data_IF_441477697245
#
_entry.id   IF_441477697245
#
_cell.length_a   1.000
_cell.length_b   1.000
_cell.length_c   1.000
_cell.angle_alpha   90.00
_cell.angle_beta   90.00
_cell.angle_gamma   90.00
#
_symmetry.space_group_name_H-M   'P 1'
#
loop_
_entity.id
_entity.type
_entity.pdbx_description
1 polymer ?
#
# COMPACT_ATOMS: atom_id res chain seq x y z
N UNK A 1 -21.83 -14.85 44.15
CA UNK A 1 -22.00 -13.87 43.06
C UNK A 1 -22.66 -14.59 42.22
N UNK A 2 -23.76 -13.94 41.60
CA UNK A 2 -24.70 -15.15 40.10
C UNK A 2 -23.80 -13.78 38.73
N UNK A 3 -23.63 -14.94 37.98
CA UNK A 3 -23.07 -14.31 36.35
C UNK A 3 -24.57 -13.74 35.75
N UNK A 4 -24.77 -12.55 35.73
CA UNK A 4 -25.99 -12.58 34.61
C UNK A 4 -25.52 -12.60 33.23
N UNK A 5 -26.11 -13.69 32.20
CA UNK A 5 -25.87 -13.65 31.01
C UNK A 5 -25.65 -12.32 30.48
N UNK A 6 -24.53 -12.04 29.43
CA UNK A 6 -24.72 -11.39 28.53
C UNK A 6 -25.09 -11.71 27.35
N UNK A 7 -26.36 -10.60 26.97
CA UNK A 7 -26.59 -11.05 25.94
C UNK A 7 -26.12 -10.48 24.83
N UNK A 8 -25.32 -10.99 23.62
CA UNK A 8 -25.30 -11.11 22.85
C UNK A 8 -25.79 -10.08 22.03
N UNK A 9 -25.44 -8.81 21.51
CA UNK A 9 -26.59 -8.50 20.56
C UNK A 9 -26.24 -8.63 19.13
N UNK A 10 -27.62 -9.23 18.40
CA UNK A 10 -27.63 -9.87 17.29
C UNK A 10 -27.83 -8.79 16.62
N UNK A 11 -26.21 -8.42 15.98
CA UNK A 11 -26.22 -7.59 14.66
C UNK A 11 -26.23 -8.41 13.24
N UNK A 12 -26.89 -7.42 12.64
CA UNK A 12 -27.42 -7.54 11.10
C UNK A 12 -25.90 -7.21 10.76
N UNK A 13 -24.87 -8.66 9.81
CA UNK A 13 -24.40 -7.86 9.17
C UNK A 13 -24.26 -7.07 7.94
N UNK A 14 -25.20 -6.89 7.79
CA UNK A 14 -25.48 -6.16 6.03
C UNK A 14 -26.00 -4.82 6.34
N UNK A 15 -26.47 -4.15 7.88
CA UNK A 15 -26.56 -3.02 7.97
C UNK A 15 -24.88 -2.91 8.49
N UNK A 16 -24.81 -3.38 9.39
CA UNK A 16 -22.84 -2.80 9.33
C UNK A 16 -22.24 -2.69 8.36
N UNK A 17 -22.69 -3.18 6.73
CA UNK A 17 -21.89 -3.06 5.83
C UNK A 17 -22.21 -1.23 5.76
N UNK A 18 -23.65 -2.02 5.03
CA UNK A 18 -24.08 -0.62 4.82
C UNK A 18 -23.83 0.71 4.78
N UNK A 19 -23.64 0.71 6.39
CA UNK A 19 -23.43 2.02 7.36
C UNK A 19 -21.90 2.33 6.73
N UNK A 20 -21.10 1.30 6.94
CA UNK A 20 -20.09 1.59 6.60
C UNK A 20 -19.92 2.33 5.26
N UNK A 21 -20.18 1.61 4.13
CA UNK A 21 -20.11 1.86 2.97
C UNK A 21 -20.83 3.28 2.88
N UNK A 22 -21.61 3.89 3.55
CA UNK A 22 -22.36 5.10 3.66
C UNK A 22 -21.22 6.45 3.97
N UNK A 23 -21.15 6.24 5.44
CA UNK A 23 -20.21 6.22 5.76
C UNK A 23 -19.16 6.92 5.14
N UNK A 24 -18.09 6.10 4.46
CA UNK A 24 -16.58 6.47 3.68
C UNK A 24 -17.00 7.27 2.60
N UNK A 25 -18.51 6.54 1.94
CA UNK A 25 -18.46 7.84 0.71
C UNK A 25 -18.80 9.16 0.82
N UNK A 26 -19.25 9.35 1.84
CA UNK A 26 -19.79 10.71 2.81
C UNK A 26 -18.41 11.46 3.00
N UNK A 27 -17.20 10.44 3.75
CA UNK A 27 -16.09 11.39 4.35
C UNK A 27 -14.94 11.80 3.06
N UNK A 28 -15.50 11.14 1.55
CA UNK A 28 -14.48 10.74 0.55
C UNK A 28 -15.11 11.34 -0.64
N UNK A 29 -16.49 11.96 -0.12
CA UNK A 29 -16.92 12.43 -1.43
C UNK A 29 -17.53 11.80 -2.94
N UNK A 30 -17.15 10.71 -2.97
CA UNK A 30 -17.16 9.35 -3.88
C UNK A 30 -18.30 8.05 -3.64
N UNK A 31 -18.28 7.67 -4.58
CA UNK A 31 -19.28 6.32 -4.07
C UNK A 31 -18.20 5.17 -3.78
N UNK A 32 -18.35 4.33 -2.71
CA UNK A 32 -17.81 3.58 -1.85
C UNK A 32 -16.51 2.80 -2.29
N UNK A 33 -16.91 2.52 -4.16
CA UNK A 33 -16.07 1.52 -4.72
C UNK A 33 -15.02 2.06 -5.56
N UNK A 34 -15.08 3.56 -5.64
CA UNK A 34 -14.32 4.59 -6.20
C UNK A 34 -13.60 5.62 -5.34
N UNK A 35 -13.36 5.05 -4.32
CA UNK A 35 -12.16 5.55 -3.08
C UNK A 35 -11.33 5.21 -3.42
N UNK A 36 -10.00 5.66 -3.42
CA UNK A 36 -9.02 5.43 -3.58
C UNK A 36 -8.29 3.87 -3.32
N UNK A 37 -8.24 3.58 -1.65
CA UNK A 37 -7.74 2.80 -0.87
C UNK A 37 -9.05 1.76 -1.36
N UNK A 38 -10.12 1.77 -1.91
CA UNK A 38 -11.16 0.60 -1.80
C UNK A 38 -10.53 0.08 -3.40
N UNK A 39 -10.28 1.16 -4.27
CA UNK A 39 -10.05 0.54 -5.84
C UNK A 39 -8.96 0.40 -5.59
N UNK A 40 -7.79 0.19 -4.80
CA UNK A 40 -6.49 -0.14 -5.10
C UNK A 40 -6.49 -1.66 -3.99
N UNK A 41 -7.25 -1.95 -3.35
CA UNK A 41 -7.28 -2.95 -2.35
C UNK A 41 -8.38 -3.71 -3.58
N UNK A 42 -9.01 -3.52 -4.46
CA UNK A 42 -9.92 -4.57 -4.99
C UNK A 42 -9.34 -4.73 -6.44
N UNK A 43 -7.98 -4.26 -6.73
CA UNK A 43 -7.27 -4.07 -7.48
C UNK A 43 -6.29 -5.36 -6.78
N UNK A 44 -5.63 -5.25 -5.98
CA UNK A 44 -4.85 -6.24 -5.25
C UNK A 44 -5.43 -7.30 -5.09
N UNK A 45 -6.68 -7.89 -4.98
CA UNK A 45 -7.31 -8.88 -4.29
C UNK A 45 -7.75 -9.53 -5.99
N UNK A 46 -8.14 -9.10 -7.05
CA UNK A 46 -8.08 -9.29 -8.10
C UNK A 46 -6.85 -9.57 -8.86
N UNK A 47 -6.09 -9.53 -8.60
CA UNK A 47 -4.73 -9.42 -9.27
C UNK A 47 -4.52 -8.59 -10.17
N UNK A 48 -3.30 -8.79 -10.83
CA UNK A 48 -3.11 -8.03 -12.12
C UNK A 48 -3.75 -8.73 -13.83
N UNK A 49 -4.16 -8.04 -14.38
CA UNK A 49 -5.11 -8.92 -15.80
C UNK A 49 -4.09 -9.03 -17.34
N UNK A 50 -2.37 -8.68 -16.68
CA UNK A 50 -1.15 -8.31 -17.68
C UNK A 50 -0.40 -9.76 -17.90
N UNK A 51 -0.93 -11.03 -16.38
CA UNK A 51 -0.56 -12.08 -16.39
C UNK A 51 1.02 -11.96 -15.89
N UNK A 52 1.67 -11.28 -15.81
CA UNK A 52 3.06 -10.88 -14.80
C UNK A 52 2.92 -10.90 -13.59
N UNK A 53 4.15 -11.85 -12.77
CA UNK A 53 4.20 -11.69 -11.52
C UNK A 53 4.25 -10.68 -10.51
N UNK A 54 3.71 -10.97 -9.55
CA UNK A 54 3.63 -9.14 -8.65
C UNK A 54 5.35 -9.11 -8.86
N UNK A 55 5.37 -7.82 -9.29
CA UNK A 55 6.42 -7.17 -9.69
C UNK A 55 6.99 -6.68 -8.29
N UNK A 56 8.08 -7.01 -7.31
CA UNK A 56 8.53 -6.62 -6.21
C UNK A 56 9.88 -5.13 -7.17
N UNK A 57 10.07 -3.63 -6.34
CA UNK A 57 10.68 -3.19 -6.46
C UNK A 57 12.19 -3.09 -6.32
N UNK A 58 12.75 -3.35 -7.57
CA UNK A 58 14.44 -3.78 -7.90
C UNK A 58 14.97 -2.76 -8.72
N UNK A 59 16.35 -2.65 -8.23
CA UNK A 59 17.29 -1.76 -9.30
C UNK A 59 17.13 -1.71 -10.92
N UNK A 60 16.71 -3.58 -11.25
CA UNK A 60 17.09 -3.97 -12.67
C UNK A 60 15.93 -4.54 -12.96
N UNK A 61 15.43 -4.52 -13.81
CA UNK A 61 14.20 -5.55 -14.80
C UNK A 61 14.93 -7.10 -14.62
N UNK A 62 15.83 -6.84 -14.59
CA UNK A 62 16.45 -8.55 -14.45
C UNK A 62 16.59 -9.01 -13.34
N UNK A 63 16.18 -10.10 -12.86
CA UNK A 63 16.21 -10.80 -11.13
C UNK A 63 18.24 -10.82 -11.26
N UNK A 64 18.21 -10.02 -10.09
CA UNK A 64 19.69 -10.17 -9.65
C UNK A 64 19.91 -11.45 -8.97
N UNK A 65 20.75 -12.57 -9.65
CA UNK A 65 21.57 -14.09 -10.25
C UNK A 65 21.84 -13.96 -8.45
N UNK A 66 22.66 -12.99 -8.23
CA UNK A 66 23.14 -13.01 -6.67
C UNK A 66 22.12 -12.87 -5.83
N UNK A 67 20.77 -12.58 -5.97
CA UNK A 67 20.07 -12.35 -5.11
C UNK A 67 19.94 -10.91 -4.45
N UNK A 68 20.52 -10.03 -4.80
CA UNK A 68 20.72 -8.44 -4.25
C UNK A 68 19.39 -7.59 -4.55
N UNK A 69 18.02 -7.75 -4.99
CA UNK A 69 17.20 -7.17 -5.18
C UNK A 69 17.19 -6.52 -4.04
N UNK A 70 17.20 -6.72 -2.87
CA UNK A 70 16.93 -6.01 -1.49
C UNK A 70 17.87 -4.69 -1.84
N UNK A 71 18.82 -4.65 -2.24
CA UNK A 71 19.22 -3.29 -2.39
C UNK A 71 18.85 -1.88 -3.03
N UNK A 72 17.50 -2.47 -3.95
CA UNK A 72 16.30 -1.62 -3.75
C UNK A 72 16.18 -0.83 -2.35
N UNK A 73 15.81 -1.34 -1.54
CA UNK A 73 15.25 -0.61 -0.24
C UNK A 73 16.42 0.10 0.40
N UNK A 74 17.90 -0.95 0.65
CA UNK A 74 18.33 0.13 1.07
C UNK A 74 19.04 1.57 0.30
N UNK A 75 19.07 1.85 -0.76
CA UNK A 75 18.76 2.83 -1.80
C UNK A 75 17.68 3.68 -1.45
N UNK A 76 16.37 3.32 -1.37
CA UNK A 76 15.15 4.10 -1.08
C UNK A 76 15.69 4.53 0.64
N UNK A 77 16.08 4.10 1.65
CA UNK A 77 16.13 4.49 2.81
C UNK A 77 17.15 5.71 2.85
N UNK A 78 18.47 5.57 1.71
CA UNK A 78 19.44 6.66 2.07
C UNK A 78 19.25 7.68 1.41
N UNK A 79 18.16 7.99 1.93
CA UNK A 79 17.46 9.85 1.34
C UNK A 79 15.95 9.98 1.59
N UNK A 80 15.41 10.88 1.12
CA UNK A 80 13.75 11.27 0.90
C UNK A 80 13.18 9.60 0.59
N UNK A 81 12.73 8.74 1.46
CA UNK A 81 12.15 7.77 1.13
C UNK A 81 10.95 7.67 0.04
N UNK A 82 11.19 6.82 -1.34
CA UNK A 82 10.01 7.12 -1.76
C UNK A 82 9.04 5.96 -1.32
N UNK A 83 7.69 6.27 -1.77
CA UNK A 83 6.54 5.81 -1.55
C UNK A 83 6.23 4.66 -3.05
N UNK A 84 5.27 3.93 -2.86
CA UNK A 84 4.99 3.32 -4.05
C UNK A 84 4.26 3.86 -4.86
N UNK A 85 3.84 3.84 -6.16
CA UNK A 85 3.19 4.32 -7.11
C UNK A 85 1.67 3.69 -6.70
N UNK A 86 0.72 4.61 -6.96
CA UNK A 86 -0.74 4.42 -6.89
C UNK A 86 -1.21 2.83 -7.24
N UNK A 87 -1.98 2.27 -6.74
CA UNK A 87 -2.12 0.73 -7.25
C UNK A 87 -3.66 1.09 -8.34
N UNK A 88 -4.32 2.78 -8.05
CA UNK A 88 -5.55 2.57 -8.87
C UNK A 88 -5.58 2.78 -10.42
N UNK A 89 -4.16 2.94 -10.76
CA UNK A 89 -3.84 2.78 -12.62
C UNK A 89 -2.91 2.04 -12.95
N UNK A 90 -2.80 1.33 -13.85
CA UNK A 90 -1.96 -0.06 -14.64
C UNK A 90 -0.73 0.70 -15.40
N UNK A 91 -0.46 2.09 -15.49
CA UNK A 91 0.50 2.54 -15.88
C UNK A 91 1.75 2.37 -15.47
N UNK A 92 1.69 2.24 -13.73
CA UNK A 92 3.25 2.72 -13.71
C UNK A 92 4.04 1.26 -13.10
N UNK A 93 4.44 0.49 -13.88
CA UNK A 93 5.13 -0.69 -13.99
C UNK A 93 6.20 -0.64 -13.09
N UNK A 94 6.87 -1.87 -12.41
CA UNK A 94 8.09 -1.90 -11.96
C UNK A 94 8.92 -2.34 -12.96
N UNK A 95 10.21 -2.38 -12.48
CA UNK A 95 10.97 -1.00 -11.23
C UNK A 95 10.92 0.06 -11.13
N UNK A 96 11.16 0.35 -10.35
CA UNK A 96 11.27 1.84 -10.08
C UNK A 96 12.59 2.47 -9.59
N UNK A 97 13.18 3.65 -10.02
CA UNK A 97 14.61 3.99 -9.36
C UNK A 97 14.17 4.69 -8.04
N UNK A 98 14.83 4.12 -7.05
CA UNK A 98 14.53 4.71 -6.03
C UNK A 98 15.43 6.00 -5.92
N UNK A 99 15.91 6.70 -6.85
CA UNK A 99 17.05 7.93 -6.39
C UNK A 99 16.96 8.39 -8.28
N UNK A 100 15.84 9.23 -8.16
CA UNK A 100 15.50 10.20 -9.42
C UNK A 100 16.34 11.29 -9.46
N UNK A 101 17.21 11.44 -10.47
CA UNK A 101 18.40 12.82 -10.56
C UNK A 101 17.49 13.87 -9.88
N UNK A 102 18.09 14.95 -8.89
CA UNK A 102 17.92 15.35 -8.29
C UNK A 102 17.43 15.61 -6.68
N UNK A 103 17.59 14.20 -6.22
CA UNK A 103 17.50 14.20 -4.84
C UNK A 103 18.46 14.52 -3.57
N UNK A 104 18.36 15.28 -2.29
CA UNK A 104 19.37 15.57 -1.89
C UNK A 104 20.20 14.94 -1.45
N UNK A 105 21.64 14.74 -1.09
CA UNK A 105 22.28 13.63 -0.05
C UNK A 105 21.99 13.99 1.07
N UNK A 106 21.03 14.05 1.91
CA UNK A 106 20.26 13.96 3.15
C UNK A 106 21.33 13.20 4.07
N UNK A 107 22.37 12.81 4.13
CA UNK A 107 23.25 11.94 4.68
C UNK A 107 22.55 12.02 6.17
N UNK A 108 22.36 10.94 6.73
CA UNK A 108 22.23 10.13 7.91
C UNK A 108 21.73 11.22 9.69
N UNK A 109 21.62 12.06 9.31
CA UNK A 109 21.17 12.90 10.36
C UNK A 109 20.92 11.97 11.38
N UNK A 110 19.86 10.91 11.34
CA UNK A 110 19.57 10.03 12.67
C UNK A 110 20.11 9.70 13.92
N UNK A 111 21.39 9.54 13.11
CA UNK A 111 22.53 8.87 14.11
C UNK A 111 23.29 9.72 14.75
N UNK A 112 22.96 10.78 15.37
CA UNK A 112 23.77 12.12 16.15
C UNK A 112 23.34 12.58 16.94
N UNK A 113 21.93 11.68 17.80
CA UNK A 113 21.53 12.05 19.27
C UNK A 113 22.83 11.17 19.92
N UNK A 114 23.55 11.90 20.34
CA UNK A 114 24.23 11.72 22.14
C UNK A 114 23.30 12.30 22.78
#
# INVERSE_FOLDING_TARGET
RSLKPIDCPVFNGDELIAEYKNAVSSAYQSSFEKVSFVTAFCHCVKGFDDGLPVHYPRLNHQIDPEGKNYEWFTNNEAGEGFSLPSLTSDEDSLPLNPRPEGKSSSGNKALQRN
#
